data_IF_390727659819
#
_entry.id   IF_390727659819
#
_cell.length_a   1.000
_cell.length_b   1.000
_cell.length_c   1.000
_cell.angle_alpha   90.00
_cell.angle_beta   90.00
_cell.angle_gamma   90.00
#
_symmetry.space_group_name_H-M   'P 1'
#
loop_
_entity.id
_entity.type
_entity.pdbx_description
1 polymer ?
2 non-polymer ?
3 non-polymer ?
4 non-polymer ?
5 water ?
#
# COMPACT_ATOMS: atom_id res chain seq x y z
N UNK A 1 26.91 -2.80 -4.17
CA UNK A 1 26.37 -1.47 -3.72
C UNK A 1 27.41 -0.57 -3.03
N UNK A 2 27.34 0.75 -3.28
CA UNK A 2 28.16 1.67 -2.52
C UNK A 2 27.79 1.69 -1.01
N UNK A 3 28.81 1.86 -0.18
CA UNK A 3 28.65 2.04 1.25
C UNK A 3 27.84 3.29 1.61
N UNK A 4 27.99 4.38 0.85
CA UNK A 4 27.26 5.62 1.07
C UNK A 4 26.76 6.25 -0.23
N UNK A 5 25.58 6.87 -0.16
CA UNK A 5 24.97 7.61 -1.27
C UNK A 5 24.30 8.90 -0.72
N UNK A 6 24.47 9.99 -1.45
CA UNK A 6 23.78 11.26 -1.18
C UNK A 6 23.39 11.91 -2.50
N UNK A 7 22.10 11.86 -2.88
CA UNK A 7 21.58 12.38 -4.14
C UNK A 7 21.65 13.89 -4.24
N UNK A 8 21.83 14.54 -3.10
CA UNK A 8 22.09 15.96 -3.08
C UNK A 8 23.39 16.29 -3.85
N UNK A 9 24.40 15.40 -3.75
CA UNK A 9 25.68 15.61 -4.44
C UNK A 9 25.54 15.49 -5.96
N UNK A 10 24.44 14.89 -6.40
CA UNK A 10 24.13 14.57 -7.81
C UNK A 10 23.17 15.59 -8.46
N UNK A 11 22.80 16.58 -7.67
CA UNK A 11 21.98 17.71 -8.11
C UNK A 11 20.53 17.36 -8.33
N UNK A 12 20.01 16.41 -7.54
CA UNK A 12 18.71 15.78 -7.78
C UNK A 12 17.73 16.06 -6.64
N UNK A 13 18.09 16.96 -5.73
CA UNK A 13 17.24 17.26 -4.56
C UNK A 13 17.02 18.78 -4.46
N UNK A 14 15.76 19.20 -4.46
CA UNK A 14 15.40 20.60 -4.40
C UNK A 14 15.50 21.09 -2.94
N UNK A 15 15.20 22.38 -2.72
CA UNK A 15 15.27 22.92 -1.37
C UNK A 15 14.24 22.27 -0.47
N UNK A 16 14.51 22.24 0.82
CA UNK A 16 13.56 21.79 1.84
C UNK A 16 12.35 22.72 1.86
N UNK A 17 11.15 22.11 1.91
CA UNK A 17 9.92 22.83 2.02
C UNK A 17 9.36 22.80 3.47
N UNK A 18 8.44 23.73 3.73
CA UNK A 18 7.78 23.91 5.02
C UNK A 18 6.26 23.67 4.81
N UNK A 19 5.74 22.57 5.33
CA UNK A 19 4.33 22.22 5.10
C UNK A 19 3.35 23.04 5.97
N UNK A 20 3.88 23.51 7.10
CA UNK A 20 3.15 24.27 8.06
C UNK A 20 2.13 23.42 8.74
N UNK A 21 0.95 23.99 8.90
CA UNK A 21 -0.10 23.34 9.67
C UNK A 21 -0.96 22.38 8.83
N UNK A 22 -0.67 22.30 7.52
CA UNK A 22 -1.29 21.40 6.60
C UNK A 22 -0.51 20.07 6.49
N UNK A 23 -1.23 18.97 6.72
CA UNK A 23 -0.63 17.63 6.71
C UNK A 23 -0.36 17.12 5.30
N UNK A 24 0.48 17.86 4.56
CA UNK A 24 0.76 17.55 3.15
C UNK A 24 2.09 16.82 3.01
N UNK A 25 2.56 16.16 4.07
CA UNK A 25 3.85 15.45 4.04
C UNK A 25 3.96 14.50 2.87
N UNK A 26 2.88 13.75 2.65
CA UNK A 26 2.76 12.75 1.58
C UNK A 26 2.90 13.38 0.19
N UNK A 27 2.42 14.60 0.05
CA UNK A 27 2.51 15.36 -1.19
C UNK A 27 3.95 15.77 -1.51
N UNK A 28 4.63 16.34 -0.52
CA UNK A 28 6.02 16.73 -0.64
C UNK A 28 6.94 15.55 -0.87
N UNK A 29 6.67 14.43 -0.18
CA UNK A 29 7.41 13.19 -0.38
C UNK A 29 7.30 12.70 -1.81
N UNK A 30 6.09 12.73 -2.35
CA UNK A 30 5.84 12.30 -3.74
C UNK A 30 6.52 13.21 -4.77
N UNK A 31 6.36 14.51 -4.64
CA UNK A 31 7.00 15.43 -5.58
C UNK A 31 8.53 15.33 -5.48
N UNK A 32 9.06 15.23 -4.27
CA UNK A 32 10.49 14.93 -4.03
C UNK A 32 11.05 13.74 -4.82
N UNK A 33 10.41 12.60 -4.73
CA UNK A 33 10.83 11.45 -5.55
C UNK A 33 10.77 11.76 -7.06
N UNK A 34 9.71 12.43 -7.52
CA UNK A 34 9.58 12.73 -8.99
C UNK A 34 10.56 13.81 -9.47
N UNK A 35 10.88 14.75 -8.58
CA UNK A 35 11.88 15.81 -8.87
C UNK A 35 13.21 15.17 -9.28
N UNK A 36 13.62 14.15 -8.51
CA UNK A 36 14.90 13.50 -8.79
C UNK A 36 14.87 12.85 -10.17
N UNK A 37 13.73 12.21 -10.51
CA UNK A 37 13.60 11.51 -11.80
C UNK A 37 13.48 12.52 -12.94
N UNK A 38 12.78 13.61 -12.70
CA UNK A 38 12.81 14.72 -13.64
C UNK A 38 14.27 15.18 -13.96
N UNK A 39 15.06 15.51 -12.95
CA UNK A 39 16.49 15.84 -13.18
C UNK A 39 17.22 14.76 -14.00
N UNK A 40 17.08 13.50 -13.62
CA UNK A 40 17.75 12.42 -14.32
C UNK A 40 17.32 12.29 -15.78
N UNK A 41 16.05 12.56 -16.03
CA UNK A 41 15.50 12.48 -17.38
C UNK A 41 15.89 13.69 -18.27
N UNK A 42 15.84 14.88 -17.70
CA UNK A 42 15.83 16.11 -18.52
C UNK A 42 17.03 17.02 -18.31
N UNK A 43 17.73 16.88 -17.17
CA UNK A 43 18.79 17.83 -16.81
C UNK A 43 18.30 18.98 -15.94
N UNK A 44 17.00 19.10 -15.75
CA UNK A 44 16.45 20.18 -14.97
C UNK A 44 16.00 19.72 -13.57
N UNK A 45 16.45 20.47 -12.57
CA UNK A 45 16.02 20.38 -11.19
C UNK A 45 15.00 21.49 -10.90
N UNK A 46 13.78 21.05 -10.63
CA UNK A 46 12.63 21.95 -10.55
C UNK A 46 11.73 21.49 -9.40
N UNK A 47 11.36 22.37 -8.48
CA UNK A 47 10.42 22.00 -7.43
C UNK A 47 9.03 21.84 -8.04
N UNK A 48 8.41 20.68 -7.82
CA UNK A 48 7.05 20.40 -8.33
C UNK A 48 5.98 20.78 -7.30
N UNK A 49 4.77 21.01 -7.78
CA UNK A 49 3.68 21.47 -6.93
C UNK A 49 3.08 20.39 -5.98
N UNK A 50 3.52 20.39 -4.73
CA UNK A 50 2.81 19.70 -3.62
C UNK A 50 1.33 20.13 -3.53
N UNK A 51 1.04 21.41 -3.76
CA UNK A 51 -0.35 21.91 -3.68
C UNK A 51 -1.26 21.26 -4.68
N UNK A 52 -0.78 21.09 -5.89
CA UNK A 52 -1.47 20.35 -6.96
C UNK A 52 -1.94 18.96 -6.49
N UNK A 53 -1.10 18.26 -5.74
CA UNK A 53 -1.52 16.96 -5.20
C UNK A 53 -2.63 17.11 -4.14
N UNK A 54 -2.45 18.08 -3.26
CA UNK A 54 -3.37 18.30 -2.15
C UNK A 54 -4.74 18.64 -2.71
N UNK A 55 -4.79 19.49 -3.74
CA UNK A 55 -6.06 19.97 -4.31
C UNK A 55 -6.73 19.02 -5.31
N UNK A 56 -5.92 18.18 -5.95
CA UNK A 56 -6.38 17.37 -7.08
C UNK A 56 -6.29 15.89 -6.91
N UNK A 57 -5.28 15.40 -6.18
CA UNK A 57 -5.20 13.97 -5.77
C UNK A 57 -5.96 13.82 -4.47
N UNK A 58 -7.28 13.73 -4.61
CA UNK A 58 -8.20 13.85 -3.50
C UNK A 58 -9.02 12.54 -3.33
N UNK A 59 -10.36 12.62 -3.19
CA UNK A 59 -11.25 11.48 -2.86
C UNK A 59 -11.01 10.27 -3.70
N UNK A 60 -10.92 10.49 -4.99
CA UNK A 60 -10.74 9.45 -5.99
C UNK A 60 -9.46 8.64 -5.76
N UNK A 61 -8.47 9.29 -5.16
CA UNK A 61 -7.17 8.69 -4.86
C UNK A 61 -7.08 8.24 -3.40
N UNK A 62 -8.18 8.35 -2.66
CA UNK A 62 -8.20 8.02 -1.20
C UNK A 62 -7.40 8.97 -0.33
N UNK A 63 -7.10 10.16 -0.86
CA UNK A 63 -6.33 11.13 -0.14
C UNK A 63 -7.24 12.20 0.49
N UNK A 64 -6.72 12.86 1.50
CA UNK A 64 -7.49 13.78 2.35
C UNK A 64 -6.80 15.12 2.49
N UNK A 65 -5.99 15.49 1.50
CA UNK A 65 -5.40 16.83 1.48
C UNK A 65 -4.55 17.12 2.69
N UNK A 66 -4.99 18.10 3.50
CA UNK A 66 -4.25 18.53 4.69
C UNK A 66 -4.46 17.62 5.87
N UNK A 67 -5.27 16.58 5.73
CA UNK A 67 -5.35 15.52 6.76
C UNK A 67 -4.77 14.18 6.30
N UNK A 68 -3.85 14.24 5.35
CA UNK A 68 -3.02 13.08 5.00
C UNK A 68 -3.37 12.40 3.69
N UNK A 69 -2.50 11.49 3.26
CA UNK A 69 -2.66 10.81 1.96
C UNK A 69 -1.48 9.92 1.67
N UNK A 70 -1.41 9.40 0.44
CA UNK A 70 -0.47 8.35 0.05
C UNK A 70 0.37 8.79 -1.13
N UNK A 71 1.67 8.52 -1.08
CA UNK A 71 2.59 8.82 -2.17
C UNK A 71 2.26 8.01 -3.39
N UNK A 72 1.93 6.73 -3.21
CA UNK A 72 1.61 5.85 -4.33
C UNK A 72 0.39 6.33 -5.11
N UNK A 73 -0.68 6.69 -4.41
CA UNK A 73 -1.87 7.21 -5.07
C UNK A 73 -1.63 8.63 -5.65
N UNK A 74 -0.79 9.43 -5.02
CA UNK A 74 -0.30 10.70 -5.64
C UNK A 74 0.36 10.47 -7.02
N UNK A 75 1.31 9.50 -7.08
CA UNK A 75 1.90 9.08 -8.38
C UNK A 75 0.84 8.66 -9.37
N UNK A 76 -0.12 7.83 -8.97
CA UNK A 76 -1.17 7.40 -9.94
C UNK A 76 -1.97 8.58 -10.46
N UNK A 77 -2.33 9.52 -9.58
CA UNK A 77 -2.92 10.78 -10.02
C UNK A 77 -2.13 11.48 -11.16
N UNK A 78 -0.82 11.58 -11.00
CA UNK A 78 0.05 12.28 -11.97
C UNK A 78 0.03 11.50 -13.28
N UNK A 79 0.04 10.17 -13.15
CA UNK A 79 -0.12 9.28 -14.30
C UNK A 79 -1.50 9.51 -14.95
N UNK A 80 -2.57 9.35 -14.19
CA UNK A 80 -3.92 9.51 -14.75
C UNK A 80 -4.13 10.87 -15.37
N UNK A 81 -3.55 11.91 -14.74
CA UNK A 81 -3.73 13.32 -15.12
C UNK A 81 -2.85 13.77 -16.29
N UNK A 82 -1.85 12.96 -16.62
CA UNK A 82 -0.87 13.23 -17.66
C UNK A 82 -0.04 14.46 -17.31
N UNK A 83 0.14 14.72 -16.02
CA UNK A 83 0.94 15.85 -15.60
C UNK A 83 0.81 16.30 -14.16
N UNK A 84 1.84 17.01 -13.72
CA UNK A 84 1.82 17.75 -12.49
C UNK A 84 2.43 19.11 -12.83
N UNK A 85 1.81 20.19 -12.34
CA UNK A 85 2.33 21.59 -12.44
C UNK A 85 3.62 21.86 -11.64
N UNK A 86 4.41 22.83 -12.08
CA UNK A 86 5.55 23.30 -11.30
C UNK A 86 5.04 23.92 -10.02
N UNK A 87 5.87 23.88 -8.98
CA UNK A 87 5.57 24.60 -7.77
C UNK A 87 5.51 26.11 -8.05
N UNK A 88 6.34 26.63 -8.98
CA UNK A 88 6.28 28.07 -9.36
C UNK A 88 4.91 28.49 -9.83
N UNK A 89 4.29 27.70 -10.71
CA UNK A 89 3.00 28.01 -11.32
C UNK A 89 1.80 27.73 -10.38
N UNK A 90 2.02 26.90 -9.37
CA UNK A 90 0.97 26.43 -8.48
C UNK A 90 1.55 26.30 -7.08
N UNK A 91 1.86 27.45 -6.44
CA UNK A 91 2.58 27.46 -5.17
C UNK A 91 1.79 26.94 -3.95
N UNK A 92 2.55 26.58 -2.92
CA UNK A 92 1.99 25.98 -1.73
C UNK A 92 1.29 26.99 -0.83
N UNK A 93 0.05 26.67 -0.42
CA UNK A 93 -0.80 27.52 0.41
C UNK A 93 -1.16 26.92 1.78
N UNK A 94 -0.76 25.67 2.05
CA UNK A 94 -1.00 25.02 3.33
C UNK A 94 -2.50 24.96 3.68
N UNK A 95 -3.32 24.71 2.70
CA UNK A 95 -4.76 24.52 2.90
C UNK A 95 -5.31 23.71 1.76
N UNK A 96 -6.47 23.12 2.01
CA UNK A 96 -7.21 22.40 1.00
C UNK A 96 -7.95 23.38 0.08
N UNK A 97 -7.80 23.19 -1.21
CA UNK A 97 -8.51 24.05 -2.14
C UNK A 97 -9.05 23.21 -3.25
N UNK A 98 -9.89 23.87 -4.04
CA UNK A 98 -10.37 23.36 -5.29
C UNK A 98 -9.17 23.07 -6.20
N UNK A 99 -9.27 22.01 -6.99
CA UNK A 99 -8.24 21.66 -7.94
C UNK A 99 -8.08 22.80 -8.98
N UNK A 100 -6.87 23.32 -9.08
CA UNK A 100 -6.55 24.30 -10.10
C UNK A 100 -5.50 23.86 -11.09
N UNK A 101 -5.31 22.55 -11.29
CA UNK A 101 -4.35 22.11 -12.28
C UNK A 101 -4.66 22.69 -13.68
N UNK A 102 -3.60 23.03 -14.39
CA UNK A 102 -3.64 23.46 -15.78
C UNK A 102 -2.47 22.86 -16.53
N UNK A 103 -2.74 22.05 -17.57
CA UNK A 103 -1.68 21.52 -18.45
C UNK A 103 -0.64 22.53 -19.02
N UNK A 104 -1.03 23.79 -19.17
CA UNK A 104 -0.08 24.83 -19.62
C UNK A 104 1.09 25.10 -18.64
N UNK A 105 0.95 24.59 -17.42
CA UNK A 105 1.98 24.73 -16.38
C UNK A 105 2.65 23.40 -15.99
N UNK A 106 2.42 22.35 -16.78
CA UNK A 106 3.00 21.03 -16.52
C UNK A 106 4.52 21.08 -16.50
N UNK A 107 5.10 20.62 -15.38
CA UNK A 107 6.56 20.55 -15.22
C UNK A 107 7.10 19.10 -15.32
N UNK A 108 6.24 18.10 -15.09
CA UNK A 108 6.64 16.68 -15.08
C UNK A 108 5.47 15.82 -15.47
N UNK A 109 5.84 14.62 -15.90
CA UNK A 109 4.94 13.53 -16.10
C UNK A 109 5.41 12.35 -15.22
N UNK A 110 4.53 11.36 -15.10
CA UNK A 110 4.82 10.11 -14.47
C UNK A 110 4.22 9.03 -15.37
N UNK A 111 4.94 7.95 -15.62
CA UNK A 111 4.46 6.81 -16.41
C UNK A 111 4.16 5.57 -15.58
N UNK A 112 4.81 5.44 -14.42
CA UNK A 112 4.63 4.29 -13.55
C UNK A 112 5.25 4.54 -12.21
N UNK A 113 4.85 3.73 -11.23
CA UNK A 113 5.57 3.69 -9.94
C UNK A 113 5.79 2.25 -9.54
N UNK A 114 6.66 2.09 -8.56
CA UNK A 114 7.08 0.78 -8.06
C UNK A 114 7.04 0.80 -6.54
N UNK A 115 6.38 -0.20 -5.94
CA UNK A 115 6.25 -0.33 -4.50
C UNK A 115 7.16 -1.47 -4.04
N UNK A 116 8.06 -1.17 -3.09
CA UNK A 116 9.07 -2.10 -2.65
C UNK A 116 8.44 -3.11 -1.64
N UNK A 117 9.02 -4.30 -1.56
CA UNK A 117 8.51 -5.31 -0.61
C UNK A 117 8.70 -4.86 0.85
N UNK A 118 7.74 -5.22 1.68
CA UNK A 118 7.62 -4.78 3.09
C UNK A 118 8.87 -5.10 3.93
N UNK A 119 9.41 -4.08 4.61
CA UNK A 119 10.47 -4.26 5.58
C UNK A 119 11.89 -4.65 5.13
N UNK A 120 12.12 -4.68 3.81
CA UNK A 120 13.41 -5.11 3.32
C UNK A 120 14.35 -3.93 3.11
N UNK A 121 15.22 -3.72 4.09
CA UNK A 121 16.15 -2.60 4.06
C UNK A 121 17.25 -2.75 2.98
N UNK A 122 17.64 -3.98 2.67
CA UNK A 122 18.58 -4.25 1.57
C UNK A 122 18.01 -3.90 0.17
N UNK A 123 16.72 -4.17 -0.04
CA UNK A 123 16.05 -3.86 -1.29
C UNK A 123 15.90 -2.34 -1.35
N UNK A 124 15.60 -1.73 -0.21
CA UNK A 124 15.52 -0.29 -0.19
C UNK A 124 16.87 0.32 -0.58
N UNK A 125 17.97 -0.18 0.02
CA UNK A 125 19.34 0.28 -0.25
C UNK A 125 19.64 0.23 -1.74
N UNK A 126 19.25 -0.88 -2.39
CA UNK A 126 19.53 -1.10 -3.79
C UNK A 126 18.79 -0.06 -4.64
N UNK A 127 17.53 0.20 -4.29
CA UNK A 127 16.75 1.22 -4.98
C UNK A 127 17.34 2.60 -4.84
N UNK A 128 17.72 2.97 -3.61
CA UNK A 128 18.33 4.30 -3.36
C UNK A 128 19.66 4.46 -4.13
N UNK A 129 20.49 3.43 -4.10
CA UNK A 129 21.75 3.45 -4.84
C UNK A 129 21.53 3.56 -6.38
N UNK A 130 20.55 2.83 -6.90
CA UNK A 130 20.50 2.63 -8.35
C UNK A 130 19.38 3.33 -9.14
N UNK A 131 18.31 3.73 -8.46
CA UNK A 131 17.12 4.28 -9.13
C UNK A 131 16.97 5.77 -8.79
N UNK A 132 16.96 6.09 -7.51
CA UNK A 132 16.87 7.47 -7.05
C UNK A 132 16.35 7.51 -5.62
N UNK A 133 16.15 8.72 -5.12
CA UNK A 133 15.39 8.85 -3.87
C UNK A 133 14.07 8.11 -3.88
N UNK A 134 13.74 7.53 -2.73
CA UNK A 134 12.55 6.69 -2.52
C UNK A 134 11.62 7.32 -1.46
N UNK A 135 10.33 7.44 -1.81
CA UNK A 135 9.31 7.90 -0.88
C UNK A 135 9.05 6.80 0.15
N UNK A 136 8.97 7.19 1.40
CA UNK A 136 8.77 6.25 2.50
C UNK A 136 7.81 6.84 3.52
N UNK A 137 7.07 5.97 4.18
CA UNK A 137 6.37 6.30 5.39
C UNK A 137 7.24 5.94 6.55
N UNK A 138 7.15 6.75 7.60
CA UNK A 138 7.76 6.40 8.87
C UNK A 138 6.79 6.64 10.05
N UNK A 139 7.13 6.08 11.21
CA UNK A 139 6.49 6.44 12.46
C UNK A 139 7.22 7.69 13.02
N UNK A 140 6.51 8.82 12.92
CA UNK A 140 6.95 10.09 13.47
C UNK A 140 6.10 10.50 14.68
N UNK A 141 5.33 9.56 15.23
CA UNK A 141 4.38 9.87 16.31
C UNK A 141 5.03 9.71 17.66
N UNK A 142 6.18 10.35 17.86
CA UNK A 142 6.94 10.27 19.11
C UNK A 142 7.60 11.63 19.28
N UNK A 143 7.59 12.17 20.51
CA UNK A 143 8.24 13.47 20.77
C UNK A 143 9.72 13.61 20.33
N UNK A 144 10.52 12.53 20.45
CA UNK A 144 11.92 12.52 19.99
C UNK A 144 12.14 12.87 18.52
N UNK A 145 11.12 12.63 17.69
CA UNK A 145 11.17 12.94 16.28
C UNK A 145 11.07 14.45 16.10
N UNK A 146 10.11 15.07 16.78
CA UNK A 146 9.98 16.54 16.84
C UNK A 146 11.17 17.24 17.45
N UNK A 147 11.80 16.61 18.45
CA UNK A 147 12.95 17.16 19.17
C UNK A 147 14.31 16.86 18.49
N UNK A 148 14.34 16.00 17.48
CA UNK A 148 15.60 15.63 16.80
C UNK A 148 16.41 16.82 16.31
N UNK A 149 17.67 16.85 16.67
CA UNK A 149 18.60 17.91 16.25
C UNK A 149 19.71 17.46 15.30
N UNK A 150 20.31 16.31 15.56
CA UNK A 150 21.51 15.90 14.85
C UNK A 150 21.87 14.46 15.15
N UNK A 151 22.67 13.84 14.28
CA UNK A 151 23.18 12.50 14.50
C UNK A 151 22.25 11.44 13.96
N UNK A 152 22.41 10.20 14.40
CA UNK A 152 21.58 9.12 13.91
C UNK A 152 20.44 8.88 14.90
N UNK A 153 19.23 9.08 14.39
CA UNK A 153 17.99 8.97 15.16
C UNK A 153 17.63 7.53 15.45
N UNK A 154 17.33 7.27 16.72
CA UNK A 154 16.90 5.95 17.18
C UNK A 154 15.91 6.11 18.35
N UNK A 155 14.66 5.72 18.14
CA UNK A 155 13.61 5.85 19.15
C UNK A 155 13.17 4.43 19.58
N UNK A 156 13.52 4.00 20.82
CA UNK A 156 13.16 2.62 21.15
C UNK A 156 11.65 2.30 21.23
N UNK A 157 10.78 3.30 21.36
CA UNK A 157 9.33 3.05 21.29
C UNK A 157 8.73 3.18 19.88
N UNK A 158 9.61 3.30 18.88
CA UNK A 158 9.17 3.43 17.51
C UNK A 158 8.52 2.14 17.07
N UNK A 159 7.49 2.25 16.26
CA UNK A 159 6.79 1.09 15.70
C UNK A 159 6.98 1.03 14.16
N UNK A 160 6.44 -0.01 13.53
CA UNK A 160 6.37 -0.16 12.08
C UNK A 160 5.05 0.36 11.48
N UNK A 161 4.25 1.03 12.30
CA UNK A 161 3.06 1.73 11.88
C UNK A 161 3.44 3.10 11.40
N UNK A 162 3.31 3.36 10.11
CA UNK A 162 3.77 4.60 9.53
C UNK A 162 2.62 5.63 9.46
N UNK A 163 2.98 6.89 9.61
CA UNK A 163 1.95 7.97 9.66
C UNK A 163 2.45 9.29 9.14
N UNK A 164 3.67 9.30 8.60
CA UNK A 164 4.28 10.52 8.08
C UNK A 164 5.11 10.17 6.85
N UNK A 165 4.86 10.87 5.75
CA UNK A 165 5.55 10.65 4.46
C UNK A 165 6.80 11.47 4.36
N UNK A 166 7.93 10.84 4.06
CA UNK A 166 9.20 11.56 3.86
C UNK A 166 9.94 10.98 2.63
N UNK A 167 11.16 11.41 2.39
CA UNK A 167 11.92 11.04 1.22
C UNK A 167 13.33 10.59 1.60
N UNK A 168 13.67 9.36 1.30
CA UNK A 168 15.05 8.90 1.48
C UNK A 168 15.91 9.32 0.28
N UNK A 169 16.90 10.18 0.53
CA UNK A 169 17.78 10.73 -0.48
C UNK A 169 19.22 10.24 -0.33
N UNK A 170 19.44 9.26 0.54
CA UNK A 170 20.75 8.66 0.66
C UNK A 170 20.82 7.73 1.82
N UNK A 171 22.00 7.18 2.04
CA UNK A 171 22.26 6.40 3.25
C UNK A 171 23.76 6.48 3.52
N UNK A 172 24.16 6.08 4.70
CA UNK A 172 25.58 5.94 4.99
C UNK A 172 25.78 5.54 6.44
N UNK A 173 26.84 6.09 7.03
CA UNK A 173 27.12 5.82 8.41
C UNK A 173 27.92 6.93 9.06
N UNK A 174 27.67 7.09 10.37
CA UNK A 174 28.35 8.09 11.18
C UNK A 174 29.13 7.30 12.24
N UNK A 175 30.45 7.29 12.08
CA UNK A 175 31.34 6.52 12.94
C UNK A 175 30.85 5.08 13.07
N UNK A 176 30.43 4.46 11.95
CA UNK A 176 29.89 3.08 11.96
C UNK A 176 28.39 2.85 12.24
N UNK A 177 27.69 3.86 12.82
CA UNK A 177 26.21 3.87 12.98
C UNK A 177 25.54 4.14 11.66
N UNK A 178 24.84 3.12 11.17
CA UNK A 178 24.26 3.15 9.83
C UNK A 178 22.97 3.97 9.82
N UNK A 179 22.75 4.77 8.76
CA UNK A 179 21.54 5.62 8.69
C UNK A 179 20.95 5.69 7.26
N UNK A 180 19.69 6.08 7.19
CA UNK A 180 18.99 6.58 6.00
C UNK A 180 19.00 8.08 6.07
N UNK A 181 19.33 8.75 4.97
CA UNK A 181 19.32 10.23 4.94
C UNK A 181 17.94 10.66 4.43
N UNK A 182 17.19 11.32 5.28
CA UNK A 182 15.78 11.59 5.05
C UNK A 182 15.56 13.06 4.90
N UNK A 183 14.94 13.46 3.78
CA UNK A 183 14.41 14.80 3.61
C UNK A 183 12.97 14.84 4.16
N UNK A 184 12.74 15.72 5.13
CA UNK A 184 11.42 15.96 5.72
C UNK A 184 10.86 17.27 5.09
N UNK A 185 9.61 17.61 5.43
CA UNK A 185 8.97 18.83 4.92
C UNK A 185 8.48 19.70 6.07
N UNK A 186 9.28 19.76 7.12
CA UNK A 186 8.99 20.60 8.25
C UNK A 186 9.90 21.83 8.26
N UNK A 187 10.40 22.22 7.10
CA UNK A 187 11.21 23.45 6.92
C UNK A 187 12.68 23.29 7.22
N UNK A 188 13.47 24.31 6.91
CA UNK A 188 14.94 24.17 7.00
C UNK A 188 15.54 24.29 8.40
N UNK A 189 14.71 24.46 9.42
CA UNK A 189 15.17 24.54 10.80
C UNK A 189 14.98 23.20 11.56
N UNK A 190 14.17 22.30 11.01
CA UNK A 190 14.03 20.99 11.58
C UNK A 190 15.30 20.15 11.39
N UNK A 191 15.73 19.47 12.45
CA UNK A 191 16.86 18.52 12.45
C UNK A 191 18.12 19.12 11.86
N UNK A 192 18.75 18.34 10.99
CA UNK A 192 19.93 18.79 10.28
C UNK A 192 19.54 19.60 9.05
N UNK A 193 19.16 20.85 9.30
CA UNK A 193 18.71 21.77 8.25
C UNK A 193 17.68 21.21 7.24
N UNK A 194 16.71 20.47 7.78
CA UNK A 194 15.60 19.91 6.99
C UNK A 194 15.64 18.42 6.92
N UNK A 195 16.79 17.86 7.29
CA UNK A 195 17.06 16.44 7.16
C UNK A 195 17.12 15.74 8.51
N UNK A 196 16.87 14.43 8.47
CA UNK A 196 17.03 13.55 9.61
C UNK A 196 17.73 12.32 9.10
N UNK A 197 18.74 11.91 9.86
CA UNK A 197 19.41 10.61 9.67
C UNK A 197 18.80 9.53 10.60
N UNK A 198 18.11 8.55 9.98
CA UNK A 198 17.35 7.53 10.74
C UNK A 198 18.06 6.19 10.75
N UNK A 199 17.97 5.47 11.88
CA UNK A 199 18.70 4.21 12.06
C UNK A 199 18.34 3.26 10.92
N UNK A 200 19.38 2.68 10.32
CA UNK A 200 19.30 1.79 9.18
C UNK A 200 19.84 0.45 9.60
N UNK A 201 19.28 -0.61 9.02
CA UNK A 201 19.55 -1.99 9.40
C UNK A 201 19.46 -2.20 10.90
N UNK A 202 18.40 -1.63 11.45
CA UNK A 202 18.03 -1.79 12.85
C UNK A 202 16.61 -2.34 12.92
N UNK A 203 16.35 -3.32 12.08
CA UNK A 203 15.10 -4.05 12.11
C UNK A 203 13.93 -3.19 11.69
N UNK A 204 14.05 -2.55 10.52
CA UNK A 204 12.97 -1.71 10.00
C UNK A 204 12.53 -0.64 11.01
N UNK A 205 13.51 0.06 11.53
CA UNK A 205 13.27 1.02 12.54
C UNK A 205 12.34 2.20 12.09
N UNK A 206 11.30 2.42 12.89
CA UNK A 206 10.23 3.38 12.63
C UNK A 206 9.48 3.07 11.31
N UNK A 207 9.53 1.81 10.85
CA UNK A 207 8.79 1.45 9.61
C UNK A 207 9.36 2.04 8.32
N UNK A 208 10.65 2.38 8.32
CA UNK A 208 11.22 3.15 7.23
C UNK A 208 11.20 2.39 5.90
N UNK A 209 11.37 1.05 5.96
CA UNK A 209 11.12 0.17 4.81
C UNK A 209 9.77 -0.50 4.78
N UNK A 210 8.78 0.00 5.52
CA UNK A 210 7.45 -0.59 5.50
C UNK A 210 6.73 -0.38 4.16
N UNK A 211 6.68 0.88 3.70
CA UNK A 211 5.97 1.22 2.47
C UNK A 211 6.78 2.19 1.62
N UNK A 212 7.82 1.63 0.94
CA UNK A 212 8.63 2.48 0.08
C UNK A 212 8.17 2.44 -1.38
N UNK A 213 8.22 3.59 -2.05
CA UNK A 213 7.93 3.62 -3.50
C UNK A 213 8.72 4.68 -4.27
N UNK A 214 8.81 4.47 -5.57
CA UNK A 214 9.42 5.48 -6.39
C UNK A 214 8.73 5.55 -7.75
N UNK A 215 8.68 6.77 -8.30
CA UNK A 215 8.12 6.97 -9.61
C UNK A 215 9.12 6.93 -10.75
N UNK A 216 8.58 6.83 -11.95
CA UNK A 216 9.36 6.98 -13.17
C UNK A 216 8.64 7.91 -14.13
N UNK A 217 9.42 8.69 -14.86
CA UNK A 217 8.82 9.80 -15.65
C UNK A 217 8.02 9.27 -16.83
N UNK B 1 -8.41 -10.77 -23.33
CA UNK B 1 -8.74 -11.56 -22.08
C UNK B 1 -10.14 -12.23 -22.14
N UNK B 2 -10.37 -13.26 -21.34
CA UNK B 2 -11.77 -13.74 -21.25
C UNK B 2 -12.75 -12.66 -20.78
N UNK B 3 -13.96 -12.69 -21.31
CA UNK B 3 -15.00 -11.76 -20.89
C UNK B 3 -15.51 -12.05 -19.46
N UNK B 4 -15.40 -13.31 -19.03
CA UNK B 4 -15.79 -13.69 -17.64
C UNK B 4 -14.87 -14.75 -17.04
N UNK B 5 -14.61 -14.66 -15.74
CA UNK B 5 -13.77 -15.62 -15.02
C UNK B 5 -14.44 -15.93 -13.70
N UNK B 6 -14.42 -17.19 -13.28
CA UNK B 6 -14.90 -17.56 -11.95
C UNK B 6 -14.01 -18.68 -11.44
N UNK B 7 -13.11 -18.32 -10.53
CA UNK B 7 -12.11 -19.28 -10.08
C UNK B 7 -12.72 -20.46 -9.28
N UNK B 8 -13.97 -20.32 -8.83
CA UNK B 8 -14.72 -21.45 -8.24
C UNK B 8 -14.88 -22.60 -9.21
N UNK B 9 -15.06 -22.29 -10.50
CA UNK B 9 -15.24 -23.33 -11.53
C UNK B 9 -13.99 -24.14 -11.65
N UNK B 10 -12.89 -23.58 -11.18
CA UNK B 10 -11.58 -24.19 -11.34
C UNK B 10 -11.18 -24.91 -10.07
N UNK B 11 -12.07 -24.98 -9.09
CA UNK B 11 -11.75 -25.65 -7.82
C UNK B 11 -10.67 -24.91 -7.03
N UNK B 12 -10.59 -23.60 -7.20
CA UNK B 12 -9.47 -22.84 -6.62
C UNK B 12 -9.88 -22.00 -5.40
N UNK B 13 -11.12 -22.13 -4.96
CA UNK B 13 -11.66 -21.28 -3.92
C UNK B 13 -12.28 -22.16 -2.84
N UNK B 14 -11.81 -21.99 -1.60
CA UNK B 14 -12.30 -22.74 -0.45
C UNK B 14 -13.64 -22.21 -0.03
N UNK B 15 -14.34 -22.92 0.88
CA UNK B 15 -15.61 -22.41 1.35
C UNK B 15 -15.49 -21.03 2.03
N UNK B 16 -16.58 -20.26 1.94
CA UNK B 16 -16.71 -18.99 2.61
C UNK B 16 -16.56 -19.15 4.13
N UNK B 17 -15.87 -18.21 4.76
CA UNK B 17 -15.56 -18.27 6.19
C UNK B 17 -16.37 -17.20 6.92
N UNK B 18 -16.49 -17.34 8.24
CA UNK B 18 -17.27 -16.45 9.08
C UNK B 18 -16.29 -15.86 10.17
N UNK B 19 -15.96 -14.57 10.06
CA UNK B 19 -14.89 -13.94 10.89
C UNK B 19 -15.40 -13.59 12.30
N UNK B 20 -16.73 -13.46 12.44
CA UNK B 20 -17.36 -13.05 13.69
C UNK B 20 -17.02 -11.63 14.12
N UNK B 21 -16.81 -11.46 15.42
CA UNK B 21 -16.46 -10.14 15.99
C UNK B 21 -14.97 -9.95 16.13
N UNK B 22 -14.23 -10.50 15.19
CA UNK B 22 -12.80 -10.27 15.10
C UNK B 22 -12.60 -9.63 13.72
N UNK B 23 -11.94 -8.47 13.69
CA UNK B 23 -11.62 -7.76 12.45
C UNK B 23 -10.47 -8.37 11.66
N UNK B 24 -10.69 -9.61 11.21
CA UNK B 24 -9.64 -10.46 10.64
C UNK B 24 -9.82 -10.61 9.13
N UNK B 25 -10.51 -9.66 8.53
CA UNK B 25 -10.91 -9.77 7.11
C UNK B 25 -9.66 -9.82 6.21
N UNK B 26 -8.69 -8.97 6.57
CA UNK B 26 -7.35 -8.94 5.97
C UNK B 26 -6.64 -10.32 5.97
N UNK B 27 -6.77 -11.08 7.06
CA UNK B 27 -6.21 -12.43 7.13
C UNK B 27 -6.94 -13.42 6.22
N UNK B 28 -8.27 -13.39 6.22
CA UNK B 28 -9.11 -14.16 5.30
C UNK B 28 -8.87 -13.79 3.83
N UNK B 29 -8.71 -12.50 3.53
CA UNK B 29 -8.41 -12.09 2.17
C UNK B 29 -7.10 -12.70 1.72
N UNK B 30 -6.09 -12.60 2.59
CA UNK B 30 -4.73 -13.03 2.25
C UNK B 30 -4.65 -14.54 2.07
N UNK B 31 -5.25 -15.30 2.99
CA UNK B 31 -5.19 -16.77 2.88
C UNK B 31 -5.94 -17.29 1.65
N UNK B 32 -7.09 -16.68 1.33
CA UNK B 32 -7.86 -16.97 0.13
C UNK B 32 -7.10 -16.79 -1.17
N UNK B 33 -6.33 -15.71 -1.31
CA UNK B 33 -5.40 -15.58 -2.44
C UNK B 33 -4.35 -16.68 -2.52
N UNK B 34 -3.79 -17.06 -1.37
CA UNK B 34 -2.75 -18.07 -1.33
C UNK B 34 -3.30 -19.46 -1.65
N UNK B 35 -4.48 -19.74 -1.10
CA UNK B 35 -5.21 -20.99 -1.31
C UNK B 35 -5.29 -21.35 -2.78
N UNK B 36 -5.55 -20.34 -3.61
CA UNK B 36 -5.74 -20.53 -5.05
C UNK B 36 -4.42 -20.92 -5.72
N UNK B 37 -3.37 -20.16 -5.41
CA UNK B 37 -2.00 -20.47 -5.84
C UNK B 37 -1.52 -21.83 -5.37
N UNK B 38 -1.85 -22.22 -4.16
CA UNK B 38 -1.54 -23.56 -3.67
C UNK B 38 -2.23 -24.64 -4.53
N UNK B 39 -3.49 -24.42 -4.88
CA UNK B 39 -4.24 -25.39 -5.69
C UNK B 39 -3.61 -25.48 -7.08
N UNK B 40 -3.31 -24.33 -7.66
CA UNK B 40 -2.65 -24.26 -8.98
C UNK B 40 -1.27 -24.93 -9.03
N UNK B 41 -0.48 -24.81 -7.97
CA UNK B 41 0.86 -25.43 -7.90
C UNK B 41 0.83 -26.93 -7.56
N UNK B 42 0.01 -27.27 -6.58
CA UNK B 42 0.01 -28.60 -6.03
C UNK B 42 -1.18 -29.46 -6.49
N UNK B 43 -2.25 -28.86 -7.00
CA UNK B 43 -3.47 -29.62 -7.35
C UNK B 43 -4.39 -29.90 -6.16
N UNK B 44 -4.08 -29.37 -4.98
CA UNK B 44 -4.87 -29.65 -3.77
C UNK B 44 -5.46 -28.36 -3.21
N UNK B 45 -6.77 -28.38 -2.97
CA UNK B 45 -7.48 -27.26 -2.33
C UNK B 45 -7.46 -27.42 -0.80
N UNK B 46 -6.85 -26.45 -0.11
CA UNK B 46 -6.64 -26.53 1.35
C UNK B 46 -6.87 -25.14 1.99
N UNK B 47 -7.84 -25.07 2.90
CA UNK B 47 -8.02 -23.87 3.68
C UNK B 47 -6.75 -23.56 4.52
N UNK B 48 -6.30 -22.30 4.51
CA UNK B 48 -5.07 -21.88 5.21
C UNK B 48 -5.49 -21.08 6.44
N UNK B 49 -4.59 -20.97 7.41
CA UNK B 49 -4.92 -20.49 8.74
C UNK B 49 -4.96 -18.98 8.88
N UNK B 50 -6.16 -18.40 8.95
CA UNK B 50 -6.30 -16.94 9.15
C UNK B 50 -5.89 -16.59 10.57
N UNK B 51 -6.18 -17.50 11.49
CA UNK B 51 -5.71 -17.36 12.89
C UNK B 51 -4.18 -17.27 13.02
N UNK B 52 -3.48 -18.10 12.27
CA UNK B 52 -2.01 -18.02 12.17
C UNK B 52 -1.52 -16.60 11.87
N UNK B 53 -2.07 -15.98 10.83
CA UNK B 53 -1.82 -14.55 10.53
C UNK B 53 -2.23 -13.63 11.67
N UNK B 54 -3.40 -13.85 12.25
CA UNK B 54 -3.91 -13.00 13.34
C UNK B 54 -2.95 -13.01 14.49
N UNK B 55 -2.51 -14.22 14.84
CA UNK B 55 -1.65 -14.38 16.02
C UNK B 55 -0.19 -14.06 15.73
N UNK B 56 0.23 -14.26 14.49
CA UNK B 56 1.68 -14.23 14.17
C UNK B 56 2.17 -13.06 13.35
N UNK B 57 1.36 -12.56 12.41
CA UNK B 57 1.74 -11.44 11.54
C UNK B 57 1.24 -10.21 12.27
N UNK B 58 2.01 -9.76 13.27
CA UNK B 58 1.52 -8.75 14.21
C UNK B 58 2.30 -7.42 14.06
N UNK B 59 2.90 -6.89 15.14
CA UNK B 59 3.47 -5.53 15.15
C UNK B 59 4.58 -5.39 14.12
N UNK B 60 5.44 -6.39 14.04
CA UNK B 60 6.51 -6.42 13.04
C UNK B 60 5.94 -6.13 11.65
N UNK B 61 4.69 -6.52 11.44
CA UNK B 61 4.02 -6.39 10.16
C UNK B 61 2.99 -5.24 10.05
N UNK B 62 2.88 -4.42 11.09
CA UNK B 62 1.93 -3.29 11.14
C UNK B 62 0.46 -3.71 11.32
N UNK B 63 0.26 -4.99 11.62
CA UNK B 63 -1.08 -5.55 11.76
C UNK B 63 -1.48 -5.60 13.22
N UNK B 64 -2.80 -5.61 13.45
CA UNK B 64 -3.32 -5.56 14.81
C UNK B 64 -4.34 -6.65 15.08
N UNK B 65 -4.20 -7.79 14.41
CA UNK B 65 -4.97 -8.99 14.76
C UNK B 65 -6.43 -8.76 14.48
N UNK B 66 -7.27 -8.93 15.53
CA UNK B 66 -8.71 -8.62 15.45
C UNK B 66 -9.09 -7.16 15.26
N UNK B 67 -8.15 -6.23 15.42
CA UNK B 67 -8.38 -4.81 15.14
C UNK B 67 -7.80 -4.36 13.75
N UNK B 68 -7.65 -5.28 12.82
CA UNK B 68 -7.28 -4.93 11.43
C UNK B 68 -5.82 -5.20 11.07
N UNK B 69 -5.50 -4.98 9.81
CA UNK B 69 -4.21 -5.39 9.24
C UNK B 69 -4.24 -5.28 7.71
N UNK B 70 -3.15 -5.71 7.08
CA UNK B 70 -2.97 -5.56 5.62
C UNK B 70 -2.64 -6.92 5.02
N UNK B 71 -3.12 -7.14 3.81
CA UNK B 71 -2.90 -8.35 3.09
C UNK B 71 -1.47 -8.44 2.65
N UNK B 72 -0.92 -7.34 2.11
CA UNK B 72 0.48 -7.29 1.67
C UNK B 72 1.47 -7.66 2.76
N UNK B 73 1.31 -7.08 3.96
CA UNK B 73 2.26 -7.36 5.03
C UNK B 73 2.03 -8.76 5.59
N UNK B 74 0.78 -9.27 5.47
CA UNK B 74 0.49 -10.69 5.69
C UNK B 74 1.31 -11.59 4.81
N UNK B 75 1.34 -11.26 3.53
CA UNK B 75 2.13 -12.04 2.57
C UNK B 75 3.58 -12.06 2.92
N UNK B 76 4.13 -10.90 3.31
CA UNK B 76 5.54 -10.80 3.77
C UNK B 76 5.86 -11.66 4.96
N UNK B 77 4.97 -11.72 5.94
CA UNK B 77 5.13 -12.63 7.07
C UNK B 77 5.29 -14.10 6.64
N UNK B 78 4.43 -14.54 5.72
CA UNK B 78 4.46 -15.95 5.27
C UNK B 78 5.83 -16.27 4.62
N UNK B 79 6.27 -15.36 3.77
CA UNK B 79 7.63 -15.36 3.20
C UNK B 79 8.69 -15.42 4.27
N UNK B 80 8.70 -14.45 5.19
CA UNK B 80 9.73 -14.36 6.23
C UNK B 80 9.71 -15.62 7.07
N UNK B 81 8.50 -16.08 7.39
CA UNK B 81 8.29 -17.25 8.23
C UNK B 81 8.55 -18.61 7.56
N UNK B 82 8.61 -18.58 6.23
CA UNK B 82 8.83 -19.79 5.43
C UNK B 82 7.61 -20.73 5.47
N UNK B 83 6.43 -20.16 5.67
CA UNK B 83 5.24 -20.99 5.77
C UNK B 83 4.07 -20.41 6.50
N UNK B 84 2.93 -21.05 6.25
CA UNK B 84 1.72 -20.80 6.95
C UNK B 84 1.04 -22.16 7.15
N UNK B 85 0.50 -22.33 8.35
CA UNK B 85 -0.24 -23.54 8.72
C UNK B 85 -1.63 -23.59 8.03
N UNK B 86 -2.12 -24.80 7.90
CA UNK B 86 -3.47 -25.06 7.48
C UNK B 86 -4.49 -24.62 8.55
N UNK B 87 -5.68 -24.26 8.08
CA UNK B 87 -6.79 -23.95 8.97
C UNK B 87 -7.10 -25.11 9.91
N UNK B 88 -7.07 -26.36 9.41
CA UNK B 88 -7.39 -27.55 10.22
C UNK B 88 -6.50 -27.67 11.47
N UNK B 89 -5.21 -27.34 11.30
CA UNK B 89 -4.18 -27.48 12.32
C UNK B 89 -4.10 -26.30 13.25
N UNK B 90 -4.61 -25.16 12.81
CA UNK B 90 -4.49 -23.92 13.61
C UNK B 90 -5.79 -23.18 13.33
N UNK B 91 -6.88 -23.64 13.96
CA UNK B 91 -8.20 -23.15 13.62
C UNK B 91 -8.60 -21.80 14.17
N UNK B 92 -9.61 -21.24 13.52
CA UNK B 92 -10.04 -19.87 13.76
C UNK B 92 -10.90 -19.77 15.01
N UNK B 93 -10.54 -18.80 15.87
CA UNK B 93 -11.15 -18.60 17.17
C UNK B 93 -11.78 -17.21 17.33
N UNK B 94 -11.60 -16.36 16.34
CA UNK B 94 -12.14 -14.99 16.38
C UNK B 94 -11.65 -14.22 17.59
N UNK B 95 -10.38 -14.42 17.94
CA UNK B 95 -9.71 -13.66 18.99
C UNK B 95 -8.19 -13.62 18.79
N UNK B 96 -7.55 -12.69 19.49
CA UNK B 96 -6.11 -12.46 19.43
C UNK B 96 -5.51 -13.47 20.39
N UNK B 97 -4.59 -14.28 19.89
CA UNK B 97 -4.00 -15.32 20.71
C UNK B 97 -2.49 -15.26 20.55
N UNK B 98 -1.82 -16.03 21.39
CA UNK B 98 -0.36 -16.21 21.33
C UNK B 98 -0.01 -16.90 20.00
N UNK B 99 1.12 -16.54 19.41
CA UNK B 99 1.57 -17.16 18.16
C UNK B 99 1.95 -18.64 18.39
N UNK B 100 1.22 -19.50 17.70
CA UNK B 100 1.44 -20.92 17.84
C UNK B 100 1.83 -21.56 16.54
N UNK B 101 2.46 -20.82 15.63
CA UNK B 101 2.90 -21.46 14.39
C UNK B 101 3.83 -22.67 14.63
N UNK B 102 3.66 -23.71 13.82
CA UNK B 102 4.56 -24.84 13.81
C UNK B 102 4.72 -25.35 12.37
N UNK B 103 5.96 -25.54 11.95
CA UNK B 103 6.24 -25.95 10.59
C UNK B 103 5.79 -27.40 10.28
N UNK B 104 5.50 -28.19 11.33
CA UNK B 104 4.99 -29.55 11.12
C UNK B 104 3.57 -29.50 10.56
N UNK B 105 2.93 -28.33 10.66
CA UNK B 105 1.57 -28.11 10.13
C UNK B 105 1.50 -27.18 8.92
N UNK B 106 2.66 -26.86 8.36
CA UNK B 106 2.73 -26.05 7.15
C UNK B 106 1.97 -26.71 5.99
N UNK B 107 1.01 -25.95 5.46
CA UNK B 107 0.30 -26.33 4.26
C UNK B 107 0.65 -25.43 3.04
N UNK B 108 1.35 -24.31 3.23
CA UNK B 108 1.74 -23.47 2.09
C UNK B 108 2.95 -22.61 2.38
N UNK B 109 3.55 -22.11 1.30
CA UNK B 109 4.63 -21.13 1.33
C UNK B 109 4.29 -19.94 0.40
N UNK B 110 5.12 -18.93 0.47
CA UNK B 110 5.02 -17.76 -0.36
C UNK B 110 6.47 -17.32 -0.61
N UNK B 111 6.78 -17.07 -1.87
CA UNK B 111 8.08 -16.57 -2.25
C UNK B 111 8.02 -15.07 -2.60
N UNK B 112 6.83 -14.52 -2.88
CA UNK B 112 6.71 -13.09 -3.24
C UNK B 112 5.25 -12.66 -3.36
N UNK B 113 5.04 -11.36 -3.48
CA UNK B 113 3.70 -10.84 -3.77
C UNK B 113 3.85 -9.63 -4.70
N UNK B 114 2.74 -9.28 -5.35
CA UNK B 114 2.71 -8.17 -6.31
C UNK B 114 1.57 -7.26 -5.91
N UNK B 115 1.85 -5.95 -5.86
CA UNK B 115 0.82 -4.93 -5.63
C UNK B 115 0.48 -4.27 -6.97
N UNK B 116 -0.80 -4.25 -7.30
CA UNK B 116 -1.22 -3.68 -8.58
C UNK B 116 -1.35 -2.15 -8.53
N UNK B 117 -1.24 -1.49 -9.68
CA UNK B 117 -1.44 -0.03 -9.72
C UNK B 117 -2.85 0.46 -9.28
N UNK B 118 -2.85 1.54 -8.52
CA UNK B 118 -4.03 2.09 -7.90
C UNK B 118 -5.15 2.39 -8.92
N UNK B 119 -6.36 1.86 -8.64
CA UNK B 119 -7.55 2.20 -9.38
C UNK B 119 -7.67 1.68 -10.79
N UNK B 120 -6.74 0.84 -11.23
CA UNK B 120 -6.71 0.40 -12.63
C UNK B 120 -7.44 -0.94 -12.78
N UNK B 121 -8.69 -0.86 -13.20
CA UNK B 121 -9.56 -2.03 -13.22
C UNK B 121 -9.24 -2.98 -14.37
N UNK B 122 -8.70 -2.46 -15.47
CA UNK B 122 -8.15 -3.24 -16.59
C UNK B 122 -7.01 -4.15 -16.11
N UNK B 123 -6.15 -3.57 -15.26
CA UNK B 123 -4.97 -4.30 -14.80
C UNK B 123 -5.44 -5.37 -13.85
N UNK B 124 -6.36 -4.98 -12.96
CA UNK B 124 -6.98 -5.92 -12.06
C UNK B 124 -7.60 -7.10 -12.84
N UNK B 125 -8.33 -6.79 -13.90
CA UNK B 125 -8.97 -7.81 -14.73
C UNK B 125 -7.93 -8.78 -15.32
N UNK B 126 -6.80 -8.24 -15.75
CA UNK B 126 -5.72 -9.06 -16.29
C UNK B 126 -5.13 -10.03 -15.25
N UNK B 127 -4.89 -9.51 -14.06
CA UNK B 127 -4.40 -10.30 -12.99
C UNK B 127 -5.39 -11.43 -12.62
N UNK B 128 -6.66 -11.11 -12.51
CA UNK B 128 -7.70 -12.13 -12.20
C UNK B 128 -7.79 -13.21 -13.29
N UNK B 129 -7.74 -12.83 -14.56
CA UNK B 129 -7.68 -13.78 -15.66
C UNK B 129 -6.41 -14.64 -15.66
N UNK B 130 -5.26 -14.01 -15.50
CA UNK B 130 -3.96 -14.67 -15.79
C UNK B 130 -3.18 -15.15 -14.59
N UNK B 131 -3.47 -14.58 -13.41
CA UNK B 131 -2.67 -14.89 -12.21
C UNK B 131 -3.49 -15.62 -11.18
N UNK B 132 -4.69 -15.13 -10.90
CA UNK B 132 -5.63 -15.85 -10.03
C UNK B 132 -6.40 -14.84 -9.21
N UNK B 133 -7.13 -15.32 -8.18
CA UNK B 133 -7.79 -14.39 -7.28
C UNK B 133 -6.83 -13.36 -6.64
N UNK B 134 -7.35 -12.15 -6.46
CA UNK B 134 -6.59 -10.98 -6.01
C UNK B 134 -7.22 -10.39 -4.77
N UNK B 135 -6.41 -10.27 -3.71
CA UNK B 135 -6.78 -9.59 -2.48
C UNK B 135 -6.97 -8.11 -2.74
N UNK B 136 -8.10 -7.59 -2.28
CA UNK B 136 -8.44 -6.18 -2.43
C UNK B 136 -9.10 -5.64 -1.15
N UNK B 137 -9.08 -4.33 -1.01
CA UNK B 137 -9.92 -3.61 -0.04
C UNK B 137 -11.10 -2.97 -0.76
N UNK B 138 -12.24 -2.98 -0.09
CA UNK B 138 -13.41 -2.21 -0.49
C UNK B 138 -13.94 -1.31 0.61
N UNK B 139 -14.66 -0.27 0.20
CA UNK B 139 -15.42 0.51 1.13
C UNK B 139 -16.72 -0.25 1.43
N UNK B 140 -16.77 -0.84 2.62
CA UNK B 140 -17.90 -1.64 3.05
C UNK B 140 -18.67 -1.00 4.21
N UNK B 141 -18.58 0.33 4.35
CA UNK B 141 -19.14 1.07 5.51
C UNK B 141 -20.63 1.40 5.34
N UNK B 142 -21.16 1.27 4.14
CA UNK B 142 -22.45 1.85 3.83
C UNK B 142 -23.55 0.81 4.12
N UNK B 143 -24.60 1.20 4.89
CA UNK B 143 -25.68 0.29 5.31
C UNK B 143 -26.16 -0.68 4.21
N UNK B 144 -26.21 -0.23 2.95
CA UNK B 144 -26.58 -1.12 1.81
C UNK B 144 -25.65 -2.32 1.62
N UNK B 145 -24.38 -2.21 2.01
CA UNK B 145 -23.47 -3.34 1.85
C UNK B 145 -23.97 -4.57 2.62
N UNK B 146 -24.39 -4.35 3.86
CA UNK B 146 -24.72 -5.40 4.81
C UNK B 146 -26.01 -6.16 4.41
N UNK B 147 -26.87 -5.44 3.70
CA UNK B 147 -28.19 -5.84 3.27
C UNK B 147 -28.21 -6.35 1.82
N UNK B 148 -27.06 -6.38 1.16
CA UNK B 148 -26.98 -6.92 -0.18
C UNK B 148 -27.39 -8.38 -0.21
N UNK B 149 -28.15 -8.70 -1.25
CA UNK B 149 -28.73 -10.00 -1.47
C UNK B 149 -28.50 -10.52 -2.88
N UNK B 150 -28.71 -9.69 -3.89
CA UNK B 150 -28.57 -10.21 -5.26
C UNK B 150 -28.28 -9.12 -6.27
N UNK B 151 -27.97 -9.55 -7.50
CA UNK B 151 -27.70 -8.61 -8.58
C UNK B 151 -26.32 -7.99 -8.49
N UNK B 152 -26.20 -6.76 -8.99
CA UNK B 152 -24.91 -6.07 -9.03
C UNK B 152 -24.95 -4.88 -8.12
N UNK B 153 -24.10 -4.94 -7.11
CA UNK B 153 -24.06 -3.91 -6.08
C UNK B 153 -23.47 -2.64 -6.63
N UNK B 154 -24.29 -1.60 -6.58
CA UNK B 154 -23.88 -0.27 -6.93
C UNK B 154 -24.49 0.67 -5.89
N UNK B 155 -23.61 1.39 -5.21
CA UNK B 155 -23.97 2.27 -4.12
C UNK B 155 -23.37 3.66 -4.43
N UNK B 156 -24.22 4.64 -4.83
CA UNK B 156 -23.86 6.08 -5.00
C UNK B 156 -23.06 6.71 -3.85
N UNK B 157 -23.35 6.30 -2.62
CA UNK B 157 -22.61 6.77 -1.45
C UNK B 157 -21.26 6.12 -1.26
N UNK B 158 -20.87 5.20 -2.14
CA UNK B 158 -19.53 4.62 -2.00
C UNK B 158 -18.37 5.59 -2.23
N UNK B 159 -17.26 5.29 -1.57
CA UNK B 159 -16.04 6.05 -1.70
C UNK B 159 -14.91 5.11 -2.04
N UNK B 160 -13.75 5.69 -2.36
CA UNK B 160 -12.54 4.93 -2.57
C UNK B 160 -11.74 4.71 -1.28
N UNK B 161 -12.29 5.15 -0.15
CA UNK B 161 -11.66 4.98 1.14
C UNK B 161 -12.02 3.58 1.65
N UNK B 162 -11.13 2.62 1.41
CA UNK B 162 -11.38 1.21 1.70
C UNK B 162 -11.15 0.89 3.17
N UNK B 163 -12.02 0.07 3.72
CA UNK B 163 -11.91 -0.30 5.14
C UNK B 163 -12.00 -1.82 5.39
N UNK B 164 -12.09 -2.63 4.33
CA UNK B 164 -12.48 -4.02 4.46
C UNK B 164 -11.80 -4.94 3.43
N UNK B 165 -11.10 -5.95 3.91
CA UNK B 165 -10.34 -6.88 3.09
C UNK B 165 -11.21 -8.01 2.56
N UNK B 166 -11.24 -8.16 1.24
CA UNK B 166 -12.02 -9.23 0.56
C UNK B 166 -11.18 -9.86 -0.59
N UNK B 167 -11.80 -10.76 -1.33
CA UNK B 167 -11.11 -11.48 -2.40
C UNK B 167 -11.96 -11.45 -3.66
N UNK B 168 -11.39 -10.91 -4.73
CA UNK B 168 -11.89 -11.00 -6.09
C UNK B 168 -11.51 -12.34 -6.70
N UNK B 169 -12.51 -13.19 -6.91
CA UNK B 169 -12.36 -14.52 -7.47
C UNK B 169 -12.86 -14.58 -8.90
N UNK B 170 -13.33 -13.47 -9.44
CA UNK B 170 -13.73 -13.45 -10.82
C UNK B 170 -14.40 -12.17 -11.24
N UNK B 171 -14.95 -12.20 -12.43
CA UNK B 171 -15.61 -11.03 -12.98
C UNK B 171 -16.52 -11.47 -14.12
N UNK B 172 -17.42 -10.61 -14.53
CA UNK B 172 -18.31 -10.95 -15.64
C UNK B 172 -19.37 -9.91 -15.83
N UNK B 173 -20.45 -10.32 -16.47
CA UNK B 173 -21.62 -9.47 -16.69
C UNK B 173 -22.93 -10.19 -16.36
N UNK B 174 -23.85 -9.45 -15.74
CA UNK B 174 -25.13 -9.95 -15.30
C UNK B 174 -26.16 -8.90 -15.70
N UNK B 175 -26.95 -9.23 -16.72
CA UNK B 175 -28.05 -8.34 -17.10
C UNK B 175 -27.58 -6.94 -17.49
N UNK B 176 -26.51 -6.90 -18.28
CA UNK B 176 -25.98 -5.66 -18.81
C UNK B 176 -25.14 -4.85 -17.82
N UNK B 177 -24.85 -5.43 -16.66
CA UNK B 177 -24.03 -4.77 -15.65
C UNK B 177 -22.75 -5.57 -15.46
N UNK B 178 -21.60 -4.91 -15.67
CA UNK B 178 -20.31 -5.55 -15.39
C UNK B 178 -20.09 -5.65 -13.88
N UNK B 179 -19.47 -6.74 -13.45
CA UNK B 179 -19.21 -6.90 -12.03
C UNK B 179 -17.84 -7.59 -11.75
N UNK B 180 -17.35 -7.37 -10.53
CA UNK B 180 -16.36 -8.21 -9.86
C UNK B 180 -17.04 -9.21 -8.93
N UNK B 181 -16.57 -10.45 -8.92
CA UNK B 181 -17.10 -11.45 -7.97
C UNK B 181 -16.20 -11.45 -6.77
N UNK B 182 -16.78 -11.13 -5.61
CA UNK B 182 -16.07 -10.86 -4.36
C UNK B 182 -16.49 -11.88 -3.26
N UNK B 183 -15.51 -12.63 -2.79
CA UNK B 183 -15.71 -13.50 -1.66
C UNK B 183 -15.49 -12.69 -0.37
N UNK B 184 -16.54 -12.60 0.46
CA UNK B 184 -16.50 -11.90 1.75
C UNK B 184 -16.22 -12.94 2.86
N UNK B 185 -16.04 -12.50 4.10
CA UNK B 185 -15.79 -13.39 5.23
C UNK B 185 -16.79 -13.24 6.40
N UNK B 186 -18.07 -13.10 6.04
CA UNK B 186 -19.17 -12.93 7.02
C UNK B 186 -20.17 -14.07 6.89
N UNK B 187 -19.66 -15.26 6.60
CA UNK B 187 -20.51 -16.45 6.49
C UNK B 187 -21.30 -16.51 5.19
N UNK B 188 -22.00 -17.62 5.02
CA UNK B 188 -22.93 -17.82 3.88
C UNK B 188 -24.23 -17.03 3.99
N UNK B 189 -24.55 -16.43 5.14
CA UNK B 189 -25.78 -15.65 5.26
C UNK B 189 -25.70 -14.35 4.48
N UNK B 190 -24.47 -13.87 4.29
CA UNK B 190 -24.24 -12.64 3.62
C UNK B 190 -24.34 -12.81 2.10
N UNK B 191 -25.15 -11.96 1.47
CA UNK B 191 -25.21 -11.84 0.01
C UNK B 191 -25.57 -13.15 -0.67
N UNK B 192 -24.89 -13.44 -1.78
CA UNK B 192 -25.09 -14.69 -2.51
C UNK B 192 -24.19 -15.81 -1.94
N UNK B 193 -24.62 -16.42 -0.83
CA UNK B 193 -23.90 -17.51 -0.14
C UNK B 193 -22.44 -17.07 0.22
N UNK B 194 -22.29 -15.84 0.66
CA UNK B 194 -21.01 -15.30 1.08
C UNK B 194 -20.29 -14.42 0.08
N UNK B 195 -20.84 -14.33 -1.13
CA UNK B 195 -20.33 -13.50 -2.22
C UNK B 195 -21.15 -12.28 -2.46
N UNK B 196 -20.50 -11.24 -2.99
CA UNK B 196 -21.11 -10.04 -3.49
C UNK B 196 -20.54 -9.77 -4.91
N UNK B 197 -21.43 -9.45 -5.84
CA UNK B 197 -21.04 -8.96 -7.15
C UNK B 197 -21.03 -7.45 -7.04
N UNK B 198 -19.85 -6.86 -7.14
CA UNK B 198 -19.73 -5.42 -7.12
C UNK B 198 -19.51 -4.84 -8.52
N UNK B 199 -20.07 -3.65 -8.76
CA UNK B 199 -19.89 -2.93 -10.03
C UNK B 199 -18.44 -2.78 -10.47
N UNK B 200 -18.24 -3.12 -11.75
CA UNK B 200 -17.00 -3.11 -12.45
C UNK B 200 -17.07 -2.08 -13.57
N UNK B 201 -15.95 -1.35 -13.73
CA UNK B 201 -15.80 -0.29 -14.71
C UNK B 201 -16.77 0.86 -14.47
N UNK B 202 -17.06 1.10 -13.21
CA UNK B 202 -17.88 2.22 -12.81
C UNK B 202 -17.06 3.11 -11.93
N UNK B 203 -15.86 3.41 -12.39
CA UNK B 203 -15.04 4.42 -11.80
C UNK B 203 -14.45 3.96 -10.47
N UNK B 204 -13.86 2.77 -10.47
CA UNK B 204 -13.27 2.17 -9.27
C UNK B 204 -14.29 2.22 -8.11
N UNK B 205 -15.45 1.64 -8.36
CA UNK B 205 -16.56 1.74 -7.42
C UNK B 205 -16.20 1.09 -6.07
N UNK B 206 -16.44 1.82 -4.97
CA UNK B 206 -16.08 1.39 -3.59
C UNK B 206 -14.58 1.07 -3.38
N UNK B 207 -13.72 1.61 -4.24
CA UNK B 207 -12.31 1.38 -4.16
C UNK B 207 -11.82 -0.02 -4.47
N UNK B 208 -12.63 -0.83 -5.12
CA UNK B 208 -12.32 -2.24 -5.31
C UNK B 208 -10.92 -2.50 -5.92
N UNK B 209 -10.52 -1.65 -6.86
CA UNK B 209 -9.18 -1.67 -7.47
C UNK B 209 -8.19 -0.68 -6.85
N UNK B 210 -8.50 -0.07 -5.70
CA UNK B 210 -7.54 0.85 -5.01
C UNK B 210 -6.25 0.17 -4.55
N UNK B 211 -6.37 -0.92 -3.83
CA UNK B 211 -5.19 -1.64 -3.33
C UNK B 211 -5.21 -3.16 -3.54
N UNK B 212 -5.02 -3.59 -4.81
CA UNK B 212 -5.01 -5.00 -5.13
C UNK B 212 -3.61 -5.68 -5.04
N UNK B 213 -3.61 -6.93 -4.63
CA UNK B 213 -2.37 -7.69 -4.51
C UNK B 213 -2.62 -9.18 -4.60
N UNK B 214 -1.61 -9.91 -5.05
CA UNK B 214 -1.67 -11.36 -5.10
C UNK B 214 -0.31 -11.97 -4.71
N UNK B 215 -0.31 -13.10 -3.94
CA UNK B 215 0.91 -13.79 -3.62
C UNK B 215 1.29 -14.81 -4.72
N UNK B 216 2.52 -15.29 -4.67
C UNK B 216 3.63 -17.41 -4.60
N UNK B 217 3.48 -18.69 -4.95
CA UNK B 217 4.07 -19.74 -4.13
C UNK B 217 5.54 -19.81 -4.48
#
# INVERSE_FOLDING_TARGET
LPDSVDWREKGCVTEVKYQGSCGACWAFSAVGALEAQLKLKTGKLVSLSAQNLVDCSTEKYGNKGCNGGFMTTAFQYIIDNKGIDSDASYPYKAMDQKCQYDSKYRAATCSKYTELPYGREDVLKEAVANKGPVSVGVDARHPSFFLYRSGVYYEPSCTQNVNHGVLVVGYGDLNGKEYWLVKNSWGHNFGEEGYIRMARNKGNHCGIASFPSYPEI
LPDSVDWREKGCVTEVKYQGSCGACWAFSAVGALEAQLKLKTGKLVSLSAQNLVDCSTEKYGNKGCNGGFMTTAFQYIIDNKGIDSDASYPYKAMDQKCQYDSKYRAATCSKYTELPYGREDVLKEAVANKGPVSVGVDARHPSFFLYRSGVYYEPSCTQNVNHGVLVVGYGDLNGKEYWLVKNSWGHNFGEEGYIRMARNKGNHCGIASFPSYPEI
#
